data_IF_405001076555
#
_entry.id   IF_405001076555
#
_cell.length_a   1.000
_cell.length_b   1.000
_cell.length_c   1.000
_cell.angle_alpha   90.00
_cell.angle_beta   90.00
_cell.angle_gamma   90.00
#
_symmetry.space_group_name_H-M   'P 1'
#
loop_
_entity.id
_entity.type
_entity.pdbx_description
1 polymer ?
#
# COMPACT_ATOMS: atom_id res chain seq x y z
N UNK A 1 -22.84 30.38 12.33
CA UNK A 1 -23.83 29.38 12.21
C UNK A 1 -24.76 29.48 10.99
N UNK A 2 -24.36 28.09 10.08
CA UNK A 2 -25.18 28.59 8.82
C UNK A 2 -25.38 27.15 8.38
N UNK A 3 -27.17 26.33 8.44
CA UNK A 3 -27.15 25.45 8.30
C UNK A 3 -26.92 24.71 7.36
N UNK A 4 -26.34 23.54 6.73
CA UNK A 4 -26.10 22.78 5.71
C UNK A 4 -27.75 22.16 5.55
N UNK A 5 -27.90 22.76 4.01
CA UNK A 5 -29.12 21.92 3.81
C UNK A 5 -29.27 20.58 3.53
N UNK A 6 -30.29 19.51 3.85
CA UNK A 6 -30.54 18.10 3.92
C UNK A 6 -30.67 18.03 2.05
N UNK A 7 -29.81 17.10 2.08
CA UNK A 7 -29.16 16.62 0.43
C UNK A 7 -29.33 15.27 0.65
N UNK A 8 -30.36 14.34 1.36
CA UNK A 8 -30.56 13.07 1.38
C UNK A 8 -32.02 12.46 1.50
N UNK A 9 -33.17 13.05 0.66
CA UNK A 9 -34.26 12.40 0.36
C UNK A 9 -34.55 12.66 -1.20
N UNK A 10 -34.35 11.35 -1.75
CA UNK A 10 -35.20 11.13 -3.14
C UNK A 10 -36.40 10.69 -2.80
N UNK A 11 -37.04 11.25 -3.21
CA UNK A 11 -38.64 10.38 -3.35
C UNK A 11 -38.70 9.31 -4.11
N UNK A 12 -39.35 8.23 -3.57
CA UNK A 12 -39.34 7.21 -4.66
C UNK A 12 -40.56 7.33 -5.55
N UNK A 13 -40.67 7.36 -7.16
CA UNK A 13 -42.03 7.02 -7.55
C UNK A 13 -42.86 5.95 -7.40
N UNK A 14 -43.90 6.02 -7.08
CA UNK A 14 -44.88 5.52 -6.82
C UNK A 14 -44.79 3.95 -8.03
N UNK A 15 -44.90 2.93 -8.27
CA UNK A 15 -45.32 1.76 -8.87
C UNK A 15 -46.11 1.10 -8.26
N UNK A 16 -46.96 0.58 -9.34
CA UNK A 16 -48.15 0.37 -9.68
C UNK A 16 -48.22 -1.42 -9.21
N UNK A 17 -48.76 -2.24 -8.27
CA UNK A 17 -48.86 -3.37 -8.08
C UNK A 17 -49.64 -4.45 -9.30
N UNK A 18 -48.26 -5.47 -9.48
CA UNK A 18 -48.47 -6.74 -10.04
C UNK A 18 -48.81 -7.70 -8.94
N UNK A 19 -49.40 -8.94 -8.70
CA UNK A 19 -49.47 -9.90 -8.12
C UNK A 19 -49.12 -10.62 -8.75
N UNK A 20 -47.71 -11.32 -8.30
CA UNK A 20 -46.82 -12.23 -8.48
C UNK A 20 -47.19 -13.35 -7.25
N UNK A 21 -47.86 -14.46 -7.68
CA UNK A 21 -47.89 -15.79 -6.49
C UNK A 21 -46.72 -15.78 -6.18
N UNK A 22 -46.37 -15.93 -4.45
CA UNK A 22 -45.35 -16.76 -3.42
C UNK A 22 -45.67 -18.02 -3.70
N UNK A 23 -44.45 -18.76 -4.23
CA UNK A 23 -44.16 -20.16 -4.01
C UNK A 23 -43.86 -19.82 -2.86
N UNK A 24 -43.95 -20.84 -1.56
CA UNK A 24 -43.88 -21.08 -0.45
C UNK A 24 -42.20 -22.26 -0.22
N UNK A 25 -40.89 -21.61 0.14
CA UNK A 25 -39.96 -21.74 0.23
C UNK A 25 -39.82 -22.10 1.28
N UNK A 26 -39.33 -23.53 1.51
CA UNK A 26 -39.28 -23.93 2.99
C UNK A 26 -38.25 -23.64 3.86
N UNK A 27 -38.71 -23.33 5.36
CA UNK A 27 -37.29 -22.56 5.90
C UNK A 27 -35.66 -23.34 6.04
N UNK A 28 -35.16 -22.56 5.60
CA UNK A 28 -33.40 -22.71 5.58
C UNK A 28 -33.48 -23.48 6.99
N UNK A 29 -33.12 -24.58 7.12
CA UNK A 29 -32.28 -24.79 8.31
C UNK A 29 -30.71 -24.08 8.62
N UNK A 30 -31.31 -22.92 9.78
CA UNK A 30 -30.06 -22.44 10.55
C UNK A 30 -28.51 -23.37 10.99
N UNK A 31 -28.04 -23.86 10.63
CA UNK A 31 -26.80 -24.48 10.92
C UNK A 31 -26.71 -23.56 11.80
N UNK A 32 -26.51 -24.09 13.81
CA UNK A 32 -25.87 -23.36 14.46
C UNK A 32 -24.10 -23.36 14.14
N UNK A 33 -23.93 -22.11 14.22
CA UNK A 33 -22.82 -21.56 13.99
C UNK A 33 -21.97 -21.89 15.41
N UNK A 34 -20.82 -22.80 15.75
CA UNK A 34 -20.29 -23.29 16.64
C UNK A 34 -19.16 -22.33 16.66
N UNK A 35 -19.45 -21.64 18.31
CA UNK A 35 -18.68 -20.07 18.24
C UNK A 35 -17.96 -20.71 19.27
N UNK A 36 -16.58 -21.12 17.96
CA UNK A 36 -15.46 -21.59 18.69
C UNK A 36 -14.99 -20.96 19.98
N UNK A 37 -14.81 -21.53 20.76
CA UNK A 37 -13.92 -21.15 22.12
C UNK A 37 -13.17 -20.70 21.44
N UNK A 38 -12.47 -18.85 22.21
CA UNK A 38 -11.53 -18.19 21.85
C UNK A 38 -10.08 -19.34 22.57
N UNK A 39 -9.58 -19.70 21.36
CA UNK A 39 -7.95 -20.38 21.88
C UNK A 39 -7.29 -19.69 22.84
N UNK A 40 -7.26 -19.50 23.90
CA UNK A 40 -6.01 -18.61 24.76
C UNK A 40 -4.78 -19.01 23.78
N UNK A 41 -4.10 -18.27 22.52
CA UNK A 41 -2.74 -18.66 22.55
C UNK A 41 -2.40 -17.61 23.29
N UNK A 42 -0.84 -18.35 23.75
CA UNK A 42 -0.01 -17.18 24.85
C UNK A 42 0.09 -16.15 24.28
N UNK A 43 -0.21 -15.28 24.85
CA UNK A 43 0.22 -13.77 24.48
C UNK A 43 1.36 -13.48 23.96
N UNK A 44 2.32 -14.22 23.93
CA UNK A 44 4.11 -14.03 24.01
C UNK A 44 4.84 -14.72 23.13
N UNK A 45 4.21 -15.31 22.00
CA UNK A 45 5.03 -16.06 21.02
C UNK A 45 4.92 -15.33 19.65
N UNK A 46 6.01 -13.99 20.19
CA UNK A 46 6.82 -13.47 18.95
C UNK A 46 8.25 -14.18 18.12
N UNK A 47 7.51 -14.49 16.99
CA UNK A 47 9.01 -15.32 16.12
C UNK A 47 9.54 -13.94 15.36
N UNK A 48 11.15 -13.69 15.21
CA UNK A 48 11.85 -13.35 14.58
C UNK A 48 13.40 -14.12 14.73
N UNK A 49 13.70 -13.63 13.45
CA UNK A 49 15.25 -13.87 13.66
C UNK A 49 15.81 -13.34 14.46
N UNK A 50 17.56 -14.13 15.12
CA UNK A 50 18.15 -13.62 15.56
C UNK A 50 18.93 -12.79 15.31
N UNK A 51 18.79 -12.85 13.86
CA UNK A 51 19.80 -11.81 13.08
C UNK A 51 19.24 -10.12 13.63
N UNK A 52 17.99 -10.33 14.25
CA UNK A 52 17.50 -8.98 14.34
C UNK A 52 16.98 -8.68 16.08
N UNK A 53 17.68 -9.84 16.78
CA UNK A 53 16.89 -9.81 18.08
C UNK A 53 17.35 -8.82 18.59
N UNK A 54 18.22 -8.38 18.66
CA UNK A 54 19.22 -7.06 19.76
C UNK A 54 18.97 -5.79 18.98
N UNK A 55 18.32 -5.91 17.79
CA UNK A 55 18.73 -4.52 17.18
C UNK A 55 17.73 -3.05 17.76
N UNK A 56 16.99 -3.28 18.33
CA UNK A 56 16.38 -2.48 19.41
C UNK A 56 16.60 -2.72 20.46
N UNK A 57 17.77 -3.10 21.15
CA UNK A 57 18.36 -2.86 22.62
C UNK A 57 18.72 -1.36 23.17
N UNK A 58 17.94 -0.92 24.00
CA UNK A 58 18.86 0.56 24.23
C UNK A 58 17.52 1.73 23.98
N UNK A 59 16.66 0.71 22.82
CA UNK A 59 15.41 2.03 22.66
C UNK A 59 14.34 1.77 23.50
N UNK A 60 14.10 3.26 23.89
CA UNK A 60 12.82 3.60 24.67
C UNK A 60 11.44 3.44 24.31
N UNK A 61 11.50 2.02 23.85
CA UNK A 61 10.15 1.32 24.21
C UNK A 61 10.08 -0.26 25.23
N UNK A 62 8.44 -0.03 25.52
CA UNK A 62 8.41 -1.64 26.31
C UNK A 62 9.00 -2.73 25.43
N UNK A 63 9.27 -3.71 26.06
CA UNK A 63 10.18 -4.76 25.92
C UNK A 63 8.62 -5.57 25.01
N UNK A 64 7.73 -5.97 24.86
CA UNK A 64 6.15 -6.27 24.48
C UNK A 64 5.80 -5.58 23.17
N UNK A 65 6.23 -4.31 23.24
CA UNK A 65 6.16 -3.69 21.90
C UNK A 65 7.53 -4.07 20.67
N UNK A 66 8.81 -4.09 21.42
CA UNK A 66 9.98 -4.28 20.24
C UNK A 66 9.77 -4.99 20.04
N UNK A 67 9.23 -6.91 20.36
CA UNK A 67 9.24 -8.06 20.63
C UNK A 67 8.47 -7.67 19.32
N UNK A 68 7.09 -7.44 19.43
CA UNK A 68 6.29 -7.18 18.07
C UNK A 68 6.74 -6.70 16.94
N UNK A 69 7.20 -5.37 17.16
CA UNK A 69 8.12 -4.54 15.96
C UNK A 69 8.54 -5.66 15.22
N UNK A 70 9.82 -6.34 15.94
CA UNK A 70 10.68 -7.41 15.49
C UNK A 70 9.97 -8.33 14.38
N UNK A 71 9.06 -8.81 15.32
CA UNK A 71 7.93 -9.79 14.53
C UNK A 71 7.22 -9.67 13.30
N UNK A 72 6.36 -8.36 13.55
CA UNK A 72 5.93 -7.55 12.62
C UNK A 72 7.00 -7.58 10.88
N UNK A 73 8.40 -6.79 11.44
CA UNK A 73 9.32 -6.56 10.39
C UNK A 73 9.34 -7.93 9.56
N UNK A 74 9.59 -9.51 10.46
CA UNK A 74 9.79 -10.94 9.48
C UNK A 74 8.35 -11.27 8.57
N UNK A 75 7.39 -10.59 9.16
CA UNK A 75 5.61 -11.36 8.73
C UNK A 75 5.69 -10.66 7.45
N UNK A 76 6.44 -8.95 7.77
CA UNK A 76 6.09 -8.26 6.32
C UNK A 76 6.76 -8.55 5.14
N UNK A 77 8.13 -8.98 5.45
CA UNK A 77 9.45 -8.96 4.22
C UNK A 77 8.92 -10.28 3.91
N UNK A 78 8.91 -11.69 4.64
CA UNK A 78 8.56 -13.12 3.76
C UNK A 78 6.50 -12.76 3.60
N UNK A 79 6.07 -12.04 3.62
CA UNK A 79 5.11 -11.91 2.57
C UNK A 79 5.13 -11.39 1.84
N UNK A 80 5.99 -10.11 1.38
CA UNK A 80 6.14 -9.39 0.61
C UNK A 80 7.00 -9.73 -0.94
N UNK A 81 8.36 -10.50 0.04
CA UNK A 81 9.51 -11.11 -0.69
C UNK A 81 9.34 -12.16 -0.17
N UNK A 82 8.84 -13.69 -0.80
CA UNK A 82 8.85 -15.22 -0.36
C UNK A 82 10.04 -15.78 -0.77
N UNK A 83 10.34 -15.12 -1.66
CA UNK A 83 11.40 -15.44 -2.85
C UNK A 83 12.75 -14.74 -2.51
N UNK A 84 13.95 -15.15 -2.16
CA UNK A 84 15.50 -14.38 -1.77
C UNK A 84 16.27 -15.36 -2.05
N UNK A 85 17.70 -15.05 -2.57
CA UNK A 85 18.65 -15.89 -2.92
C UNK A 85 19.91 -15.13 -1.29
N UNK A 86 19.65 -13.52 -1.47
CA UNK A 86 20.67 -12.95 -0.43
C UNK A 86 20.24 -12.66 0.77
N UNK A 87 20.53 -14.13 2.09
CA UNK A 87 20.29 -13.68 3.02
C UNK A 87 20.42 -12.37 4.02
N UNK A 88 21.94 -11.79 3.56
CA UNK A 88 22.35 -10.28 3.73
C UNK A 88 21.14 -9.15 3.66
N UNK A 89 21.29 -9.02 2.27
CA UNK A 89 20.62 -7.90 1.90
C UNK A 89 19.02 -8.28 2.47
N UNK A 90 18.18 -9.39 2.37
CA UNK A 90 17.11 -9.73 2.97
C UNK A 90 16.70 -9.56 4.78
N UNK A 91 17.84 -9.58 5.70
CA UNK A 91 18.04 -9.17 6.67
C UNK A 91 18.16 -7.43 6.85
N UNK A 92 18.77 -6.79 5.99
CA UNK A 92 19.10 -5.19 5.49
C UNK A 92 17.45 -4.94 5.44
N UNK A 93 16.57 -5.68 4.78
CA UNK A 93 15.33 -4.99 4.47
C UNK A 93 14.41 -5.15 5.75
N UNK A 94 14.65 -6.35 6.44
CA UNK A 94 13.60 -6.33 7.49
C UNK A 94 14.31 -5.72 9.14
N UNK A 95 15.29 -4.63 9.12
CA UNK A 95 15.48 -3.63 9.32
C UNK A 95 15.20 -2.41 8.76
N UNK A 96 15.37 -2.46 7.60
CA UNK A 96 14.39 -1.10 6.58
C UNK A 96 12.80 -1.56 7.45
N UNK A 97 11.85 -2.62 7.07
CA UNK A 97 10.96 -2.47 7.69
C UNK A 97 10.83 -1.97 9.41
N UNK A 98 11.66 -2.82 10.10
CA UNK A 98 11.51 -2.11 11.54
C UNK A 98 11.50 -0.43 11.65
N UNK A 99 12.70 0.40 11.06
CA UNK A 99 12.20 1.75 10.97
C UNK A 99 11.17 2.24 10.91
N UNK A 100 11.19 1.77 9.52
CA UNK A 100 9.25 2.12 8.92
C UNK A 100 8.11 1.82 9.84
N UNK A 101 8.06 0.59 10.50
CA UNK A 101 6.95 0.36 11.69
C UNK A 101 7.41 1.66 12.66
N UNK A 102 8.58 2.06 13.02
CA UNK A 102 8.40 2.79 14.61
C UNK A 102 8.34 4.00 13.57
N UNK A 103 8.68 4.31 12.86
CA UNK A 103 8.28 5.44 11.69
C UNK A 103 6.69 6.01 11.65
N UNK A 104 5.96 4.58 11.68
CA UNK A 104 4.51 5.03 11.56
C UNK A 104 4.04 5.37 12.80
N UNK A 105 4.45 5.00 14.46
CA UNK A 105 3.67 5.26 14.99
C UNK A 105 4.38 6.05 16.33
N UNK A 106 5.80 5.95 15.97
CA UNK A 106 6.61 6.51 17.22
C UNK A 106 7.76 7.36 16.28
N UNK A 107 7.14 8.53 15.24
CA UNK A 107 8.21 9.09 14.77
C UNK A 107 8.66 10.35 15.34
N UNK A 108 8.39 10.47 16.70
CA UNK A 108 9.68 11.20 17.35
C UNK A 108 11.06 10.52 17.75
N UNK A 109 10.79 9.14 17.98
CA UNK A 109 12.27 8.13 18.10
C UNK A 109 13.38 8.63 17.10
N UNK A 110 12.97 9.23 15.63
CA UNK A 110 13.91 8.96 14.74
C UNK A 110 13.58 10.34 13.85
N UNK A 111 14.72 10.68 13.28
CA UNK A 111 15.11 12.36 12.52
C UNK A 111 16.15 12.27 11.21
N UNK A 112 15.63 11.77 10.22
CA UNK A 112 16.83 12.01 9.41
C UNK A 112 17.39 12.87 9.28
N UNK A 113 17.19 14.08 9.46
CA UNK A 113 17.42 15.86 9.13
C UNK A 113 18.79 15.42 10.18
N UNK A 114 18.93 14.63 11.62
CA UNK A 114 19.86 14.78 12.16
C UNK A 114 21.02 13.80 11.92
N UNK A 115 20.79 13.52 10.90
CA UNK A 115 22.36 12.53 10.68
C UNK A 115 21.90 11.12 10.12
N UNK A 116 22.62 10.00 9.79
CA UNK A 116 22.58 8.91 9.55
C UNK A 116 22.69 7.80 10.56
N UNK A 117 22.71 8.21 12.08
CA UNK A 117 22.27 7.38 12.91
C UNK A 117 21.11 7.34 13.39
N UNK A 118 20.17 6.35 12.64
CA UNK A 118 18.56 6.61 13.17
C UNK A 118 17.84 4.76 14.15
N UNK A 119 17.27 5.35 15.21
CA UNK A 119 17.60 4.37 16.46
C UNK A 119 18.88 3.73 16.44
N UNK A 120 19.57 2.20 16.50
CA UNK A 120 20.92 2.02 16.58
C UNK A 120 21.33 1.57 15.35
N UNK A 121 20.70 2.33 14.21
CA UNK A 121 20.96 1.62 12.64
C UNK A 121 21.63 3.14 12.35
N UNK A 122 22.85 2.40 11.46
CA UNK A 122 24.20 3.69 10.45
C UNK A 122 22.58 3.16 9.25
N UNK A 123 22.19 3.98 8.82
CA UNK A 123 21.01 3.99 7.85
C UNK A 123 21.39 4.27 6.39
N UNK A 124 22.50 4.78 6.01
CA UNK A 124 23.04 4.87 5.36
C UNK A 124 24.12 3.47 4.72
N UNK A 125 24.47 2.62 6.04
CA UNK A 125 24.97 1.30 6.28
C UNK A 125 24.13 0.31 6.07
N UNK A 126 22.75 0.48 6.28
CA UNK A 126 21.72 -0.99 6.21
C UNK A 126 21.52 -0.39 4.10
N UNK A 127 21.55 0.64 3.68
CA UNK A 127 20.74 0.55 2.35
C UNK A 127 21.93 0.87 1.76
N UNK A 128 23.04 0.80 1.38
CA UNK A 128 23.98 0.29 0.85
C UNK A 128 24.39 -1.58 1.25
N UNK A 129 24.04 -1.88 2.13
CA UNK A 129 24.35 -3.18 2.39
C UNK A 129 22.95 -4.16 1.40
N UNK A 130 21.83 -3.22 1.21
CA UNK A 130 20.35 -3.71 0.73
C UNK A 130 20.44 -3.68 -0.89
N UNK A 131 21.47 -1.98 -1.30
CA UNK A 131 21.54 -1.90 -2.48
C UNK A 131 22.96 -1.33 -3.31
N UNK A 132 23.88 -2.09 -2.51
CA UNK A 132 25.25 -1.79 -3.73
C UNK A 132 25.26 -3.20 -4.44
N UNK A 133 25.62 -2.54 -5.91
CA UNK A 133 25.80 -3.35 -6.83
C UNK A 133 24.47 -3.14 -7.87
N UNK A 134 23.42 -2.31 -7.57
CA UNK A 134 22.60 -2.31 -8.53
C UNK A 134 22.47 -0.65 -8.68
N UNK A 135 21.39 -0.34 -10.47
CA UNK A 135 21.98 0.88 -10.96
C UNK A 135 21.91 1.83 -10.19
N UNK A 136 20.44 2.09 -9.09
CA UNK A 136 20.59 3.55 -8.66
C UNK A 136 20.08 2.93 -7.12
N UNK A 137 21.53 3.11 -6.31
CA UNK A 137 21.58 3.03 -4.97
C UNK A 137 21.10 4.21 -4.32
N UNK A 138 21.56 5.21 -5.02
CA UNK A 138 21.32 6.70 -4.46
C UNK A 138 20.37 7.16 -4.26
N UNK A 139 19.12 7.27 -5.27
CA UNK A 139 18.08 6.95 -5.66
C UNK A 139 17.37 5.96 -4.61
N UNK A 140 17.03 4.91 -4.32
CA UNK A 140 16.65 4.14 -3.49
C UNK A 140 16.66 4.77 -2.17
N UNK A 141 17.82 5.27 -1.58
CA UNK A 141 18.26 6.12 -0.42
C UNK A 141 17.42 6.83 -0.55
N UNK A 142 17.02 7.55 -1.25
CA UNK A 142 16.14 9.11 -0.95
C UNK A 142 14.59 8.64 -0.97
N UNK A 143 14.23 7.35 -1.90
CA UNK A 143 12.92 6.83 -1.43
C UNK A 143 12.34 6.81 -0.15
N UNK A 144 13.58 6.10 0.50
CA UNK A 144 13.40 5.56 1.91
C UNK A 144 13.62 6.95 3.33
N UNK A 145 14.53 7.68 2.73
CA UNK A 145 14.74 8.95 3.69
C UNK A 145 13.99 9.37 3.53
N UNK A 146 12.72 9.90 2.25
CA UNK A 146 11.50 10.69 2.02
C UNK A 146 10.75 10.16 2.90
N UNK A 147 10.38 8.81 2.93
CA UNK A 147 9.40 7.77 3.89
C UNK A 147 9.57 8.26 4.89
N UNK A 148 10.54 7.83 5.18
CA UNK A 148 11.25 8.50 7.21
C UNK A 148 10.72 9.21 7.27
N UNK A 149 10.52 10.79 6.80
CA UNK A 149 10.83 12.26 6.94
C UNK A 149 9.21 12.25 6.68
N UNK A 150 8.30 11.73 6.08
CA UNK A 150 6.86 11.81 5.76
C UNK A 150 6.08 11.22 7.00
N UNK A 151 6.63 9.75 7.18
CA UNK A 151 5.51 9.11 8.25
C UNK A 151 6.25 9.61 9.46
N UNK A 152 7.44 9.68 10.01
CA UNK A 152 8.00 10.13 11.39
C UNK A 152 7.34 11.27 11.53
N UNK A 153 7.30 12.47 10.41
CA UNK A 153 6.49 13.48 11.01
C UNK A 153 4.67 13.69 11.16
N UNK A 154 3.89 12.33 10.30
CA UNK A 154 3.11 12.53 10.24
C UNK A 154 2.64 11.71 11.94
N UNK A 155 3.58 10.95 12.34
CA UNK A 155 3.36 10.03 13.59
C UNK A 155 3.88 10.86 15.15
N UNK A 156 4.51 11.84 15.08
CA UNK A 156 5.18 12.88 15.90
C UNK A 156 4.46 14.27 15.68
N UNK A 157 4.60 14.68 16.80
CA UNK A 157 4.76 16.69 17.22
C UNK A 157 4.99 17.39 16.11
N UNK A 158 5.98 16.75 15.04
CA UNK A 158 6.29 17.33 13.51
C UNK A 158 5.16 17.19 12.77
N UNK A 159 3.94 16.81 13.07
CA UNK A 159 2.84 16.36 11.93
C UNK A 159 2.05 18.18 11.43
N UNK A 160 2.41 19.01 12.51
CA UNK A 160 2.43 20.25 12.45
C UNK A 160 3.40 21.40 11.80
N UNK A 161 4.32 20.86 11.39
CA UNK A 161 5.68 21.67 10.74
C UNK A 161 5.39 21.86 9.59
N UNK A 162 6.37 22.38 9.14
CA UNK A 162 5.80 23.26 7.83
C UNK A 162 6.16 22.20 6.45
N UNK A 163 7.35 20.70 6.54
CA UNK A 163 7.75 20.18 5.08
C UNK A 163 6.19 19.20 5.27
N UNK A 164 5.60 18.75 6.80
CA UNK A 164 4.15 18.05 6.27
C UNK A 164 3.02 18.60 5.79
N UNK A 165 3.12 19.77 6.47
CA UNK A 165 1.67 20.82 5.77
C UNK A 165 2.20 20.83 4.55
N UNK A 166 3.25 21.10 3.47
CA UNK A 166 3.35 21.21 2.26
C UNK A 166 3.56 20.24 1.67
N UNK A 167 3.87 18.88 2.27
CA UNK A 167 3.72 17.72 1.76
C UNK A 167 2.55 17.22 1.43
N UNK A 168 1.33 16.99 2.18
CA UNK A 168 -0.08 16.99 2.37
C UNK A 168 -0.73 17.81 1.46
N UNK A 169 -0.54 19.31 1.55
CA UNK A 169 -1.08 20.09 0.37
C UNK A 169 -0.57 19.92 -0.94
N UNK A 170 0.12 19.32 -1.24
CA UNK A 170 0.63 18.38 -2.62
C UNK A 170 0.25 17.22 -3.32
N UNK A 171 -0.51 16.37 -2.02
CA UNK A 171 -1.52 15.10 -2.83
C UNK A 171 -2.32 15.40 -3.88
N UNK A 172 -3.33 16.34 -3.49
CA UNK A 172 -4.53 16.63 -4.35
C UNK A 172 -4.38 17.18 -5.77
N UNK A 173 -3.15 17.89 -5.89
CA UNK A 173 -2.46 18.15 -7.00
C UNK A 173 -3.27 18.02 -8.36
N UNK A 174 -3.00 16.83 -8.59
CA UNK A 174 -2.73 15.75 -9.91
C UNK A 174 -3.01 14.15 -9.62
N UNK A 175 -3.67 13.44 -10.01
CA UNK A 175 -3.60 11.85 -10.13
C UNK A 175 -1.76 11.33 -10.15
N UNK A 176 -1.06 11.71 -11.55
CA UNK A 176 0.48 11.61 -11.63
C UNK A 176 0.98 12.03 -10.26
N UNK A 177 0.69 13.37 -9.64
CA UNK A 177 1.49 13.45 -8.61
C UNK A 177 1.10 12.97 -7.23
N UNK A 178 -0.22 12.16 -7.22
CA UNK A 178 -0.96 11.77 -5.71
C UNK A 178 0.12 10.47 -6.13
N UNK A 179 -0.63 10.21 -7.11
CA UNK A 179 0.13 8.28 -7.11
C UNK A 179 2.01 8.40 -6.84
N UNK A 180 2.60 9.34 -7.37
CA UNK A 180 3.76 9.66 -6.82
C UNK A 180 4.36 9.93 -5.34
N UNK A 181 3.58 10.69 -5.29
CA UNK A 181 3.83 10.94 -3.62
C UNK A 181 2.71 10.01 -2.67
N UNK A 182 2.01 8.94 -2.86
CA UNK A 182 1.68 7.80 -2.57
C UNK A 182 2.43 6.71 -1.84
N UNK A 183 3.49 6.71 -3.14
CA UNK A 183 4.42 5.31 -3.21
C UNK A 183 5.14 5.84 -2.14
N UNK A 184 5.83 7.20 -1.80
CA UNK A 184 6.77 7.40 -1.06
C UNK A 184 6.16 7.25 0.30
N UNK A 185 4.78 7.54 0.52
CA UNK A 185 4.29 6.42 1.99
C UNK A 185 4.07 5.32 2.01
N UNK A 186 3.33 4.61 0.32
CA UNK A 186 3.61 3.20 0.25
C UNK A 186 4.73 1.68 0.19
N UNK A 187 5.75 2.71 -0.27
CA UNK A 187 7.30 2.34 -0.45
C UNK A 187 7.04 0.78 -1.48
N UNK A 188 5.75 1.01 -2.54
CA UNK A 188 5.98 0.23 -3.79
C UNK A 188 6.97 0.26 -4.32
N UNK A 189 7.76 1.18 -5.34
CA UNK A 189 8.90 1.12 -6.15
C UNK A 189 10.21 0.80 -5.27
N UNK A 190 10.03 1.21 -3.97
CA UNK A 190 11.22 0.95 -3.68
C UNK A 190 11.46 -0.61 -3.12
N UNK A 191 10.34 -1.47 -2.73
CA UNK A 191 9.92 -2.37 -2.61
C UNK A 191 9.91 -3.20 -3.60
N UNK A 192 9.68 -3.00 -4.76
CA UNK A 192 10.46 -3.53 -5.88
C UNK A 192 11.51 -3.90 -6.33
N UNK A 193 12.17 -2.53 -6.22
CA UNK A 193 13.81 -2.97 -6.07
C UNK A 193 14.67 -3.54 -5.35
N UNK A 194 13.89 -3.66 -4.05
CA UNK A 194 14.55 -4.56 -2.91
C UNK A 194 13.94 -6.07 -3.25
N UNK A 195 13.12 -6.38 -4.16
CA UNK A 195 12.72 -7.88 -4.75
C UNK A 195 13.77 -8.39 -5.43
N UNK A 196 13.95 -7.29 -6.15
CA UNK A 196 14.92 -7.36 -7.09
C UNK A 196 16.52 -7.61 -6.79
N UNK A 197 16.62 -7.10 -5.82
CA UNK A 197 18.28 -6.77 -5.10
C UNK A 197 18.57 -8.10 -4.23
N UNK A 198 17.26 -8.91 -3.28
CA UNK A 198 17.29 -10.15 -2.95
C UNK A 198 17.41 -11.25 -3.10
N UNK A 199 16.96 -11.01 -4.46
CA UNK A 199 17.29 -12.00 -5.54
C UNK A 199 18.32 -12.35 -5.97
N UNK A 200 19.27 -11.34 -6.20
CA UNK A 200 20.55 -11.02 -6.85
C UNK A 200 20.60 -10.38 -8.18
N UNK A 201 19.47 -9.60 -8.48
CA UNK A 201 18.79 -9.87 -9.99
C UNK A 201 20.01 -8.46 -9.98
N UNK A 202 20.35 -7.61 -10.14
CA UNK A 202 21.30 -6.57 -10.07
C UNK A 202 21.33 -5.77 -11.46
N UNK A 203 21.61 -7.10 -12.37
CA UNK A 203 21.53 -6.13 -13.99
C UNK A 203 20.06 -6.20 -14.14
N UNK A 204 18.86 -6.44 -13.45
CA UNK A 204 17.23 -6.39 -13.76
C UNK A 204 17.19 -4.91 -13.31
N UNK A 205 17.10 -3.69 -14.01
CA UNK A 205 15.80 -2.58 -13.39
C UNK A 205 14.82 -1.29 -14.21
N UNK A 206 14.65 -1.10 -13.61
CA UNK A 206 13.05 -0.70 -14.36
C UNK A 206 13.70 1.38 -15.05
N UNK A 207 12.75 1.55 -15.62
CA UNK A 207 12.67 3.09 -16.03
C UNK A 207 12.21 3.62 -15.07
N UNK A 208 12.06 4.79 -14.69
CA UNK A 208 11.48 5.85 -14.35
C UNK A 208 9.86 6.10 -14.33
N UNK A 209 9.52 5.52 -15.57
CA UNK A 209 8.21 5.45 -15.98
C UNK A 209 7.74 4.00 -15.42
N UNK A 210 8.46 2.93 -15.83
CA UNK A 210 8.11 1.37 -15.18
C UNK A 210 8.01 1.14 -13.77
N UNK A 211 8.60 2.12 -13.42
CA UNK A 211 8.66 2.30 -11.56
C UNK A 211 7.54 2.83 -11.05
N UNK A 212 7.01 4.26 -11.49
CA UNK A 212 5.87 4.57 -11.84
C UNK A 212 4.73 3.97 -12.11
N UNK A 213 4.88 3.15 -13.11
CA UNK A 213 3.41 2.48 -13.41
C UNK A 213 3.50 1.47 -12.28
N UNK A 214 4.27 0.36 -12.07
CA UNK A 214 4.21 -0.57 -11.54
C UNK A 214 3.98 -0.09 -9.84
N UNK A 215 4.54 0.97 -8.83
CA UNK A 215 4.09 1.32 -8.27
C UNK A 215 2.50 1.96 -8.04
N UNK A 216 2.17 2.77 -8.53
CA UNK A 216 1.03 2.94 -8.86
C UNK A 216 -0.30 1.38 -9.04
N UNK A 217 -0.27 0.96 -9.63
CA UNK A 217 -0.55 -0.63 -9.99
C UNK A 217 -0.86 -1.38 -8.56
N UNK A 218 0.39 -1.02 -7.74
CA UNK A 218 0.23 -1.93 -6.40
C UNK A 218 -0.42 -1.02 -5.67
N UNK A 219 -0.14 0.16 -5.42
CA UNK A 219 -0.57 1.06 -4.38
C UNK A 219 -2.61 0.98 -4.86
N UNK A 220 -2.69 0.81 -6.00
CA UNK A 220 -4.12 1.03 -6.42
C UNK A 220 -4.50 -0.07 -6.21
N UNK A 221 -4.08 -1.38 -6.00
CA UNK A 221 -4.39 -2.70 -5.45
C UNK A 221 -4.65 -2.68 -3.78
N UNK A 222 -3.40 -2.19 -3.64
CA UNK A 222 -3.08 -1.92 -1.94
C UNK A 222 -4.68 -1.42 -1.65
N UNK A 223 -4.80 -0.09 -1.84
CA UNK A 223 -5.75 0.86 -1.26
C UNK A 223 -7.13 0.15 -1.36
N UNK A 224 -7.59 -0.58 -2.81
CA UNK A 224 -8.83 -0.96 -3.03
C UNK A 224 -8.95 -2.29 -2.20
N UNK A 225 -8.15 -3.00 -1.73
CA UNK A 225 -8.65 -3.93 -0.46
C UNK A 225 -8.57 -3.43 0.39
N UNK A 226 -7.62 -2.77 1.20
CA UNK A 226 -7.56 -1.81 2.53
C UNK A 226 -8.68 -0.77 2.39
N UNK A 227 -9.30 -0.50 1.63
CA UNK A 227 -10.65 0.90 1.64
C UNK A 227 -11.57 0.71 2.65
N UNK A 228 -11.76 -0.60 3.27
CA UNK A 228 -12.36 -0.49 4.98
C UNK A 228 -11.77 -0.20 6.28
N UNK A 229 -10.34 -0.58 5.74
CA UNK A 229 -9.16 -0.34 7.28
C UNK A 229 -8.93 1.34 6.86
N UNK A 230 -8.54 1.73 5.66
CA UNK A 230 -8.63 3.01 5.52
C UNK A 230 -9.28 3.92 6.18
N UNK A 231 -10.66 3.65 5.75
CA UNK A 231 -11.59 4.32 6.30
C UNK A 231 -11.98 4.60 7.57
N UNK A 232 -11.96 2.78 8.52
CA UNK A 232 -12.42 2.51 9.90
C UNK A 232 -11.19 3.90 10.71
N UNK A 233 -9.87 4.18 9.60
CA UNK A 233 -8.36 4.93 10.70
C UNK A 233 -8.69 6.13 10.17
N UNK A 234 -9.55 6.49 9.46
CA UNK A 234 -9.61 7.88 9.08
C UNK A 234 -8.52 8.43 7.72
N UNK A 235 -7.35 7.02 7.33
CA UNK A 235 -6.57 7.13 6.60
C UNK A 235 -7.03 8.17 5.34
N UNK A 236 -6.74 9.10 4.86
CA UNK A 236 -6.75 10.06 3.83
C UNK A 236 -5.98 9.91 2.83
N UNK A 237 -4.68 9.34 3.21
CA UNK A 237 -3.44 9.00 1.89
C UNK A 237 -4.17 7.72 1.22
N UNK A 238 -5.33 7.42 0.62
CA UNK A 238 -5.69 6.34 0.20
C UNK A 238 -5.84 6.76 -1.49
N UNK A 239 -6.12 5.50 -2.00
CA UNK A 239 -6.27 6.06 -3.82
C UNK A 239 -7.89 6.28 -4.17
N UNK A 240 -8.65 5.79 -3.42
CA UNK A 240 -9.97 5.53 -3.21
C UNK A 240 -10.62 7.14 -1.88
N UNK A 241 -9.66 7.75 -1.46
CA UNK A 241 -9.70 9.04 -0.67
C UNK A 241 -10.02 10.36 -1.60
N UNK A 242 -9.19 9.80 -2.84
CA UNK A 242 -9.04 10.93 -4.03
C UNK A 242 -10.02 10.61 -5.19
N UNK A 243 -9.52 9.46 -5.88
CA UNK A 243 -10.56 8.78 -6.80
C UNK A 243 -11.96 8.27 -6.25
N UNK A 244 -13.20 8.19 -6.96
CA UNK A 244 -14.30 8.10 -7.14
C UNK A 244 -14.54 6.58 -6.32
N UNK A 245 -15.01 6.59 -4.72
CA UNK A 245 -14.86 5.29 -4.38
C UNK A 245 -15.89 4.04 -5.02
N UNK A 246 -16.81 4.50 -6.10
CA UNK A 246 -17.85 3.77 -6.59
C UNK A 246 -16.82 2.92 -7.84
N UNK A 247 -15.73 3.66 -8.37
CA UNK A 247 -14.37 2.98 -9.35
C UNK A 247 -13.35 1.80 -8.69
N UNK A 248 -13.33 2.01 -7.40
CA UNK A 248 -12.79 0.67 -6.46
C UNK A 248 -12.83 -0.66 -7.45
N UNK A 249 -14.02 -1.04 -7.11
CA UNK A 249 -14.14 -2.83 -8.01
C UNK A 249 -13.45 -2.43 -9.74
N UNK A 250 -13.75 -1.40 -10.21
CA UNK A 250 -13.28 -1.44 -11.86
C UNK A 250 -11.92 -1.32 -11.58
N UNK A 251 -11.27 -0.18 -11.16
CA UNK A 251 -10.22 -0.38 -10.84
C UNK A 251 -9.11 -1.52 -10.55
N UNK A 252 -9.63 -1.80 -9.42
CA UNK A 252 -9.08 -3.24 -8.52
C UNK A 252 -8.86 -4.23 -9.81
N UNK A 253 -10.12 -4.64 -10.80
CA UNK A 253 -10.11 -5.58 -11.34
C UNK A 253 -9.13 -5.67 -12.84
N UNK A 254 -9.00 -4.25 -13.23
CA UNK A 254 -8.12 -3.23 -14.45
C UNK A 254 -6.90 -3.81 -13.48
N UNK A 255 -6.35 -3.62 -12.36
CA UNK A 255 -5.11 -3.49 -12.09
C UNK A 255 -4.77 -5.13 -12.09
N UNK A 256 -5.48 -5.78 -11.73
CA UNK A 256 -5.23 -7.33 -11.47
C UNK A 256 -5.53 -7.86 -13.15
N UNK A 257 -5.91 -7.74 -14.07
CA UNK A 257 -5.85 -8.33 -15.84
C UNK A 257 -4.58 -7.24 -15.73
N UNK A 258 -3.73 -6.31 -15.52
CA UNK A 258 -2.30 -5.86 -16.23
C UNK A 258 -1.68 -6.66 -15.20
N UNK A 259 -1.62 -7.15 -14.09
CA UNK A 259 -0.55 -8.12 -13.53
C UNK A 259 -0.77 -9.58 -13.97
N UNK A 260 -1.99 -9.81 -14.16
CA UNK A 260 -1.76 -11.43 -15.06
C UNK A 260 -1.11 -11.16 -16.22
N UNK A 261 -1.14 -9.78 -17.05
CA UNK A 261 -0.63 -9.67 -18.59
C UNK A 261 0.85 -9.66 -18.47
N UNK A 262 1.19 -9.01 -17.21
CA UNK A 262 3.12 -8.80 -16.87
C UNK A 262 3.63 -10.43 -16.56
N UNK A 263 2.52 -11.40 -16.01
CA UNK A 263 3.24 -12.38 -15.76
C UNK A 263 3.03 -13.33 -16.90
N UNK A 264 2.13 -12.97 -17.95
CA UNK A 264 2.60 -14.03 -19.18
C UNK A 264 3.19 -13.50 -19.80
N UNK A 265 3.76 -12.03 -19.84
CA UNK A 265 4.56 -11.58 -21.11
C UNK A 265 6.36 -11.78 -20.36
N UNK A 266 6.45 -12.11 -18.67
CA UNK A 266 7.25 -12.34 -17.99
C UNK A 266 7.98 -13.85 -17.28
N UNK A 267 6.84 -15.07 -18.51
CA UNK A 267 6.94 -16.07 -18.02
C UNK A 267 8.02 -16.97 -18.14
N UNK A 268 8.76 -15.87 -19.11
CA UNK A 268 10.49 -16.76 -19.66
C UNK A 268 11.63 -16.24 -18.87
N UNK A 269 11.17 -14.86 -18.00
CA UNK A 269 12.30 -14.32 -17.38
C UNK A 269 11.64 -14.69 -15.81
N UNK A 270 12.39 -15.65 -15.03
CA UNK A 270 12.46 -15.93 -13.96
C UNK A 270 12.79 -14.99 -12.67
N UNK A 271 13.75 -13.80 -13.04
CA UNK A 271 14.07 -12.63 -12.15
C UNK A 271 12.55 -11.71 -12.07
N UNK A 272 11.89 -11.55 -13.15
CA UNK A 272 10.78 -11.08 -13.10
C UNK A 272 9.47 -11.56 -11.85
N UNK A 273 9.57 -12.82 -11.87
CA UNK A 273 8.55 -13.20 -10.84
C UNK A 273 9.08 -12.88 -9.38
N UNK A 274 9.74 -12.22 -8.81
CA UNK A 274 9.95 -11.61 -7.56
C UNK A 274 9.50 -9.94 -7.66
N UNK A 275 9.16 -9.48 -8.82
CA UNK A 275 8.41 -8.39 -8.53
C UNK A 275 6.35 -8.55 -9.13
N UNK A 276 6.74 -9.45 -10.20
CA UNK A 276 5.08 -9.61 -10.16
C UNK A 276 4.52 -10.49 -8.56
N UNK A 277 5.25 -11.21 -8.25
CA UNK A 277 5.11 -12.01 -6.48
C UNK A 277 4.86 -10.73 -5.46
N UNK A 278 5.43 -9.65 -5.66
CA UNK A 278 5.63 -8.61 -4.51
C UNK A 278 4.03 -8.15 -4.73
N UNK A 279 3.97 -7.77 -6.42
CA UNK A 279 2.95 -6.81 -6.55
C UNK A 279 1.49 -7.61 -6.00
N UNK A 280 1.50 -9.05 -6.28
CA UNK A 280 0.36 -9.82 -5.81
C UNK A 280 0.22 -9.82 -4.32
N UNK A 281 1.35 -9.80 -3.77
CA UNK A 281 0.96 -10.25 -2.19
C UNK A 281 0.65 -8.75 -1.46
N UNK A 282 1.11 -7.76 -2.04
CA UNK A 282 1.36 -6.31 -1.36
C UNK A 282 -0.24 -5.73 -1.79
N UNK A 283 -1.17 -6.63 -3.12
CA UNK A 283 -2.35 -5.75 -3.34
C UNK A 283 -3.21 -6.59 -2.95
N UNK A 284 -3.08 -7.43 -1.62
CA UNK A 284 -4.65 -7.82 -1.45
C UNK A 284 -3.98 -8.77 -0.29
N UNK A 285 -3.30 -10.27 -0.33
CA UNK A 285 -2.84 -11.00 0.94
C UNK A 285 -2.28 -10.52 1.81
N UNK A 286 -0.87 -9.12 1.49
CA UNK A 286 -0.77 -8.44 3.27
C UNK A 286 -2.05 -8.45 4.20
N UNK A 287 -2.52 -7.70 3.80
CA UNK A 287 -4.13 -7.21 4.76
C UNK A 287 -4.66 -8.47 5.12
N UNK A 288 -4.68 -9.71 5.21
CA UNK A 288 -5.19 -10.76 5.59
C UNK A 288 -3.76 -11.39 6.44
N UNK A 289 -2.64 -11.51 6.22
CA UNK A 289 -1.89 -12.05 6.61
C UNK A 289 -0.78 -11.35 7.92
N UNK A 290 -0.97 -10.01 8.06
CA UNK A 290 -0.18 -8.81 8.77
C UNK A 290 -1.53 -8.90 10.35
N UNK A 291 -0.94 -8.99 11.41
CA UNK A 291 -1.85 -9.20 12.44
C UNK A 291 -1.88 -6.89 12.38
N UNK A 292 -1.26 -6.06 12.42
CA UNK A 292 -0.86 -4.50 12.23
C UNK A 292 -2.11 -3.98 11.15
N UNK A 293 -2.14 -4.99 10.37
CA UNK A 293 -3.34 -4.66 9.41
C UNK A 293 -4.81 -4.93 9.69
N UNK A 294 -5.20 -5.69 10.93
CA UNK A 294 -6.23 -5.73 11.27
C UNK A 294 -7.47 -4.29 11.75
N UNK A 295 -8.61 -4.64 11.13
CA UNK A 295 -9.67 -3.80 11.40
C UNK A 295 -10.96 -4.51 11.97
N UNK A 296 -11.49 -3.65 12.68
CA UNK A 296 -13.16 -3.52 12.77
C UNK A 296 -13.44 -2.20 12.26
N UNK A 297 -15.09 -2.38 11.50
CA UNK A 297 -16.05 -0.84 11.16
C UNK A 297 -16.98 -2.00 11.24
N UNK A 298 -18.12 -1.27 11.48
CA UNK A 298 -19.66 -1.58 11.30
C UNK A 298 -20.00 -2.83 11.20
N UNK A 299 -19.17 -3.99 12.40
CA UNK A 299 -19.49 -5.52 12.52
C UNK A 299 -18.52 -6.11 11.57
N UNK A 300 -17.84 -5.50 10.68
CA UNK A 300 -16.81 -6.32 9.35
C UNK A 300 -15.30 -6.58 10.38
N UNK A 301 -14.91 -7.65 10.47
CA UNK A 301 -13.50 -7.35 11.11
C UNK A 301 -12.68 -8.37 10.67
N UNK A 302 -11.33 -7.67 9.94
CA UNK A 302 -10.43 -8.47 9.52
C UNK A 302 -9.75 -9.03 10.30
N UNK A 303 -9.53 -10.43 9.80
CA UNK A 303 -8.77 -11.29 10.60
C UNK A 303 -8.58 -11.54 12.16
N UNK A 304 -7.89 -11.59 13.02
CA UNK A 304 -8.15 -12.09 14.12
C UNK A 304 -8.23 -11.03 15.21
N UNK A 305 -8.97 -9.99 16.30
CA UNK A 305 -9.12 -9.11 17.20
C UNK A 305 -7.77 -10.17 18.13
N UNK A 306 -6.79 -9.24 18.15
CA UNK A 306 -5.75 -9.48 18.87
C UNK A 306 -5.42 -7.88 19.51
N UNK A 307 -5.38 -7.62 20.77
CA UNK A 307 -4.83 -6.90 21.52
C UNK A 307 -3.47 -6.79 21.40
N UNK A 308 -3.10 -5.91 20.17
CA UNK A 308 -1.98 -5.65 19.66
C UNK A 308 -1.38 -3.98 20.73
N UNK A 309 -0.82 -3.74 21.13
CA UNK A 309 -0.19 -2.70 21.24
C UNK A 309 0.18 -1.40 20.25
N UNK A 310 0.80 -2.06 19.19
CA UNK A 310 0.78 -1.54 17.84
C UNK A 310 -0.26 -1.13 17.14
N UNK A 311 -1.22 -2.33 17.00
CA UNK A 311 -2.01 -2.18 16.21
C UNK A 311 -3.21 -0.81 17.05
N UNK A 312 -3.55 -1.03 18.16
CA UNK A 312 -3.92 0.32 19.31
C UNK A 312 -3.47 1.76 18.87
N UNK A 313 -1.98 1.38 18.69
CA UNK A 313 -1.15 2.86 18.91
C UNK A 313 -1.76 3.60 17.50
N UNK A 314 -1.67 2.49 16.72
CA UNK A 314 -1.78 2.61 14.94
C UNK A 314 -3.10 3.25 14.97
N UNK A 315 -4.32 2.91 15.08
CA UNK A 315 -5.55 3.31 15.43
C UNK A 315 -6.00 4.78 15.97
N UNK A 316 -5.19 4.97 17.27
CA UNK A 316 -5.23 6.19 18.00
C UNK A 316 -4.29 7.07 16.84
N UNK A 317 -3.22 6.80 16.05
CA UNK A 317 -2.58 7.71 15.86
C UNK A 317 -3.36 8.60 14.67
N UNK A 318 -4.06 9.66 14.28
CA UNK A 318 -4.42 10.27 13.42
C UNK A 318 -3.72 10.60 12.44
N UNK A 319 -4.09 9.35 11.47
CA UNK A 319 -3.77 9.35 9.97
C UNK A 319 -4.43 9.96 9.03
N UNK A 320 -5.47 11.47 9.51
CA UNK A 320 -5.91 12.45 8.53
C UNK A 320 -4.82 13.18 8.12
N UNK A 321 -5.16 13.62 6.30
CA UNK A 321 -3.98 13.63 5.67
C UNK A 321 -4.56 14.79 5.36
N UNK A 322 -4.94 16.27 5.78
CA UNK A 322 -5.69 16.95 5.58
C UNK A 322 -5.25 18.43 5.29
N UNK A 323 -5.65 19.00 3.97
CA UNK A 323 -4.71 20.48 3.88
C UNK A 323 -5.02 21.13 5.33
N UNK A 324 -3.93 21.72 5.52
CA UNK A 324 -3.45 22.34 6.69
C UNK A 324 -3.50 23.68 6.33
N UNK A 325 -4.47 24.59 6.78
CA UNK A 325 -4.71 26.31 6.66
C UNK A 325 -3.35 26.35 7.07
N UNK A 326 -2.51 27.10 6.48
CA UNK A 326 -1.51 28.09 7.19
C UNK A 326 -1.82 29.43 8.40
N UNK A 327 -3.16 30.13 7.76
CA UNK A 327 -3.52 30.85 8.58
C UNK A 327 -3.72 30.47 10.25
N UNK A 328 -4.17 28.56 10.45
CA UNK A 328 -4.40 28.34 11.88
C UNK A 328 -2.93 28.52 12.40
N UNK A 329 -3.03 29.96 13.58
CA UNK A 329 -2.13 30.69 13.98
C UNK A 329 -1.39 29.32 14.95
N UNK A 330 0.03 29.67 14.81
CA UNK A 330 0.85 28.50 15.48
C UNK A 330 1.73 29.64 16.73
N UNK A 331 2.76 29.07 17.53
CA UNK A 331 3.30 29.75 18.76
C UNK A 331 4.62 29.94 17.56
N UNK A 332 4.55 31.51 17.64
CA UNK A 332 5.70 32.03 16.74
C UNK A 332 6.96 31.52 16.91
N UNK A 333 7.45 31.19 18.04
CA UNK A 333 8.64 30.32 18.32
C UNK A 333 8.77 29.06 17.76
N UNK A 334 7.71 27.94 17.63
CA UNK A 334 7.66 26.52 17.42
C UNK A 334 7.83 26.62 15.67
N UNK A 335 7.49 28.15 15.29
CA UNK A 335 7.20 28.24 13.86
C UNK A 335 8.64 28.45 12.84
N UNK A 336 9.40 28.97 13.98
CA UNK A 336 11.08 29.48 13.63
C UNK A 336 11.90 28.21 13.23
N UNK A 337 11.61 27.52 14.18
CA UNK A 337 12.15 25.97 14.31
C UNK A 337 11.82 25.04 13.19
N UNK A 338 10.57 24.86 12.88
CA UNK A 338 10.15 23.94 11.88
C UNK A 338 10.20 24.72 10.45
N UNK A 339 9.95 26.16 10.30
CA UNK A 339 10.83 26.67 9.13
C UNK A 339 12.46 26.40 8.93
N UNK A 340 13.11 26.21 9.79
CA UNK A 340 14.81 26.40 9.68
C UNK A 340 14.50 24.37 9.32
N UNK A 341 14.05 23.92 9.86
CA UNK A 341 13.82 22.42 9.77
C UNK A 341 13.50 21.92 8.17
N UNK A 342 12.25 22.43 7.60
CA UNK A 342 12.01 22.79 6.33
C UNK A 342 13.05 23.01 5.25
N UNK A 343 13.34 24.39 5.10
CA UNK A 343 14.94 24.80 4.38
C UNK A 343 16.35 24.17 4.69
N UNK A 344 16.36 23.12 5.84
CA UNK A 344 17.13 22.38 5.76
C UNK A 344 16.73 20.99 4.83
N UNK A 345 15.67 20.70 4.90
CA UNK A 345 15.42 19.19 4.48
C UNK A 345 15.08 19.19 3.34
N UNK A 346 14.99 20.84 2.75
CA UNK A 346 14.80 21.49 0.87
C UNK A 346 16.33 21.76 0.73
N UNK A 347 17.21 22.16 1.38
CA UNK A 347 18.88 22.73 0.84
C UNK A 347 19.11 21.20 0.83
N UNK A 348 18.88 20.14 1.63
CA UNK A 348 19.65 18.85 1.23
C UNK A 348 19.04 18.11 0.35
N UNK A 349 17.53 18.24 -0.20
CA UNK A 349 16.87 17.52 -1.29
C UNK A 349 17.77 16.69 -1.78
N UNK A 350 18.66 16.69 -2.69
CA UNK A 350 19.39 15.64 -3.29
C UNK A 350 19.78 14.53 -2.42
N UNK A 351 19.44 14.37 -1.20
CA UNK A 351 20.32 13.23 -0.55
C UNK A 351 18.80 12.60 0.67
N UNK A 352 17.91 13.82 0.46
CA UNK A 352 16.64 13.07 1.74
C UNK A 352 15.76 12.93 0.98
N UNK A 353 15.36 13.39 -0.35
CA UNK A 353 13.82 13.55 -0.97
C UNK A 353 14.43 12.96 -2.31
N UNK A 354 12.82 11.58 -2.83
CA UNK A 354 13.26 11.77 -3.88
C UNK A 354 13.02 12.69 -5.04
N UNK A 355 13.60 12.85 -6.45
CA UNK A 355 13.89 13.44 -7.02
C UNK A 355 12.76 14.19 -7.87
N UNK A 356 12.58 15.42 -7.38
CA UNK A 356 11.55 16.28 -8.13
C UNK A 356 10.78 17.18 -6.62
N UNK A 357 10.38 16.32 -5.32
CA UNK A 357 10.04 16.60 -4.91
C UNK A 357 10.26 17.90 -4.10
N UNK A 358 11.18 17.90 -3.64
CA UNK A 358 12.19 19.65 -3.23
C UNK A 358 10.89 20.86 -3.97
N UNK A 359 11.18 20.80 -5.62
CA UNK A 359 10.26 21.67 -6.14
C UNK A 359 8.87 21.86 -6.26
N UNK A 360 8.25 20.24 -5.57
CA UNK A 360 6.76 20.45 -5.44
C UNK A 360 6.38 20.94 -3.71
N UNK A 361 7.30 20.83 -3.44
CA UNK A 361 7.05 21.75 -1.99
C UNK A 361 7.20 22.98 -1.68
N UNK A 362 8.09 23.79 -2.51
CA UNK A 362 8.47 24.90 -2.84
C UNK A 362 6.54 25.46 -3.21
N UNK A 363 6.50 24.59 -4.73
CA UNK A 363 4.87 25.52 -5.30
C UNK A 363 3.82 25.61 -4.26
N UNK A 364 3.94 25.80 -3.15
CA UNK A 364 2.98 25.44 -2.64
C UNK A 364 1.31 25.41 -2.57
N UNK A 365 1.41 24.66 -3.95
CA UNK A 365 -0.45 24.27 -4.65
C UNK A 365 -0.41 25.24 -5.55
N UNK A 366 0.49 26.05 -6.60
CA UNK A 366 0.38 26.09 -7.43
C UNK A 366 -0.26 25.43 -8.80
N UNK A 367 -1.06 25.52 -9.10
CA UNK A 367 -1.56 24.43 -10.15
C UNK A 367 -2.50 23.80 -9.39
N UNK A 368 -3.36 23.30 -8.10
CA UNK A 368 -4.05 23.26 -7.81
C UNK A 368 -5.57 23.11 -8.26
N UNK A 369 -6.61 22.66 -8.09
CA UNK A 369 -7.84 23.67 -8.53
C UNK A 369 -8.25 23.88 -7.27
N UNK A 370 -8.78 25.33 -7.41
CA UNK A 370 -9.00 26.60 -6.51
C UNK A 370 -10.60 25.87 -6.01
N UNK A 371 -11.35 24.78 -6.74
CA UNK A 371 -12.49 24.62 -6.63
C UNK A 371 -12.67 23.18 -5.99
N UNK A 372 -11.40 22.28 -6.23
CA UNK A 372 -11.60 21.77 -5.09
C UNK A 372 -11.58 21.60 -3.76
N UNK A 373 -12.61 21.37 -3.39
CA UNK A 373 -13.13 21.17 -1.62
C UNK A 373 -12.24 20.24 -1.17
N UNK A 374 -11.34 20.48 -0.34
CA UNK A 374 -11.04 19.96 1.03
C UNK A 374 -12.00 20.25 1.85
N UNK A 375 -12.71 19.15 2.44
CA UNK A 375 -13.70 18.72 3.24
C UNK A 375 -13.53 19.45 4.58
N UNK A 376 -13.83 20.70 5.42
CA UNK A 376 -13.02 21.49 6.33
C UNK A 376 -13.65 20.59 7.55
N UNK A 377 -15.16 19.95 7.62
CA UNK A 377 -15.32 18.79 8.59
C UNK A 377 -14.79 17.57 8.51
N UNK A 378 -13.48 17.58 8.46
CA UNK A 378 -12.65 16.24 8.66
C UNK A 378 -12.03 16.31 10.09
N UNK A 379 -13.31 16.08 10.73
CA UNK A 379 -12.94 15.99 12.12
C UNK A 379 -13.64 14.46 12.32
N UNK A 380 -14.25 14.26 13.16
CA UNK A 380 -14.80 13.23 14.47
C UNK A 380 -15.98 12.65 13.81
N UNK A 381 -16.83 13.17 13.24
CA UNK A 381 -17.80 13.58 12.44
C UNK A 381 -17.97 12.79 10.86
N UNK A 382 -16.90 12.25 10.35
CA UNK A 382 -16.13 12.16 8.91
C UNK A 382 -16.00 10.35 8.62
N UNK A 383 -16.05 10.05 9.77
CA UNK A 383 -15.59 8.61 9.73
C UNK A 383 -16.60 8.03 8.74
N UNK A 384 -18.13 8.20 8.57
CA UNK A 384 -18.47 7.81 7.33
C UNK A 384 -18.80 7.92 6.32
N UNK A 385 -17.68 8.86 5.82
CA UNK A 385 -17.17 9.35 4.31
C UNK A 385 -16.23 9.19 4.31
N UNK A 386 -15.54 8.49 3.44
CA UNK A 386 -14.32 8.53 3.24
C UNK A 386 -14.15 9.38 1.95
N UNK A 387 -13.93 10.43 1.90
CA UNK A 387 -13.46 11.41 0.96
C UNK A 387 -12.26 12.29 1.69
N UNK A 388 -11.34 12.31 1.37
CA UNK A 388 -10.31 13.34 1.48
C UNK A 388 -10.15 14.60 1.04
N UNK A 389 -10.86 14.31 -0.31
CA UNK A 389 -11.07 15.65 -1.81
C UNK A 389 -12.23 15.64 -2.15
N UNK A 390 -12.98 16.45 -1.69
CA UNK A 390 -14.45 16.50 -2.95
C UNK A 390 -13.82 17.00 -4.31
N UNK A 391 -14.04 16.20 -5.04
CA UNK A 391 -13.24 16.90 -6.53
C UNK A 391 -14.32 17.51 -6.89
N UNK A 392 -13.88 18.37 -7.81
CA UNK A 392 -15.23 19.61 -8.46
C UNK A 392 -15.39 18.53 -10.03
N UNK A 393 -16.43 19.37 -10.51
CA UNK A 393 -17.26 18.72 -11.74
C UNK A 393 -15.65 18.34 -13.15
N UNK A 394 -14.52 19.13 -12.60
CA UNK A 394 -13.51 19.15 -13.85
C UNK A 394 -12.32 18.00 -13.44
N UNK A 395 -11.96 18.21 -12.20
CA UNK A 395 -11.20 17.21 -11.91
C UNK A 395 -11.51 16.04 -11.67
N UNK A 396 -13.16 15.91 -11.51
CA UNK A 396 -13.42 14.35 -11.42
C UNK A 396 -13.05 13.06 -12.53
N UNK A 397 -13.56 13.54 -13.66
CA UNK A 397 -13.16 12.73 -15.21
C UNK A 397 -11.80 12.46 -15.18
N UNK A 398 -11.16 13.17 -14.56
CA UNK A 398 -9.41 13.13 -15.14
C UNK A 398 -8.81 12.18 -13.71
N UNK A 399 -9.56 12.26 -12.79
CA UNK A 399 -8.76 11.06 -12.12
C UNK A 399 -9.97 9.87 -12.43
N UNK A 400 -11.31 9.99 -12.47
CA UNK A 400 -11.66 8.83 -13.26
C UNK A 400 -11.04 8.26 -14.32
N UNK A 401 -10.53 8.88 -15.33
CA UNK A 401 -10.13 8.51 -16.28
C UNK A 401 -8.48 8.06 -15.99
N UNK A 402 -7.80 8.45 -15.27
CA UNK A 402 -6.13 7.77 -14.99
C UNK A 402 -6.74 6.43 -13.95
N UNK A 403 -7.91 6.31 -13.77
CA UNK A 403 -7.66 5.22 -12.56
C UNK A 403 -8.63 4.13 -13.32
N UNK A 404 -8.85 4.37 -14.71
CA UNK A 404 -9.59 3.16 -15.31
C UNK A 404 -8.93 3.30 -16.75
N UNK A 405 -7.66 3.65 -16.52
CA UNK A 405 -6.87 3.28 -17.96
C UNK A 405 -5.58 2.53 -17.47
N UNK A 406 -5.84 1.84 -16.69
CA UNK A 406 -4.44 0.76 -16.90
C UNK A 406 -3.76 0.37 -17.33
N UNK A 407 -4.84 -0.24 -18.53
CA UNK A 407 -4.35 -1.45 -19.43
C UNK A 407 -3.98 -0.93 -20.37
N UNK A 408 -4.42 0.69 -20.77
CA UNK A 408 -3.57 1.38 -21.86
C UNK A 408 -2.27 2.07 -21.19
N UNK A 409 -2.46 2.40 -20.37
CA UNK A 409 -0.96 2.67 -20.03
C UNK A 409 0.09 1.61 -19.92
N UNK A 410 -0.48 0.74 -19.57
CA UNK A 410 0.44 -0.49 -19.46
C UNK A 410 1.22 -0.66 -20.22
N UNK A 411 0.37 -0.87 -21.48
CA UNK A 411 0.60 -1.22 -23.07
C UNK A 411 0.95 -0.31 -23.62
N UNK A 412 1.28 1.11 -22.95
CA UNK A 412 2.30 1.89 -23.91
C UNK A 412 3.56 1.62 -22.47
N UNK A 413 4.09 1.45 -21.74
CA UNK A 413 5.02 1.57 -20.62
C UNK A 413 5.61 -0.08 -20.85
N UNK A 414 4.83 -0.97 -21.25
CA UNK A 414 5.35 -2.23 -21.13
C UNK A 414 5.27 -2.87 -22.37
N UNK A 415 5.50 -2.60 -23.80
CA UNK A 415 5.06 -2.77 -24.81
C UNK A 415 5.21 -4.54 -25.13
N UNK A 416 5.87 -5.21 -24.46
CA UNK A 416 5.47 -6.51 -24.17
C UNK A 416 3.88 -7.35 -23.81
N UNK A 417 3.44 -6.40 -23.21
CA UNK A 417 1.96 -6.87 -23.24
C UNK A 417 0.60 -6.88 -24.55
N UNK A 418 1.21 -5.87 -25.36
CA UNK A 418 0.18 -5.64 -26.60
C UNK A 418 0.49 -7.05 -27.70
N UNK A 419 0.85 -8.11 -27.62
CA UNK A 419 0.78 -9.90 -28.07
C UNK A 419 -0.31 -10.30 -26.52
N UNK A 420 -0.26 -10.19 -25.53
CA UNK A 420 -0.36 -11.05 -24.51
C UNK A 420 -2.25 -10.38 -24.55
N UNK A 421 -2.45 -9.00 -24.71
CA UNK A 421 -3.84 -8.63 -24.57
C UNK A 421 -4.34 -8.80 -26.16
N UNK A 422 -3.91 -8.81 -27.47
CA UNK A 422 -4.38 -9.51 -28.24
C UNK A 422 -4.74 -10.90 -28.29
N UNK A 423 -3.99 -11.84 -27.79
CA UNK A 423 -4.20 -13.27 -27.61
C UNK A 423 -5.60 -13.26 -27.07
N UNK A 424 -5.25 -12.71 -25.42
CA UNK A 424 -6.79 -12.45 -24.91
C UNK A 424 -8.05 -12.19 -25.86
N UNK A 425 -7.97 -11.50 -26.19
CA UNK A 425 -8.84 -10.89 -27.30
C UNK A 425 -9.37 -12.17 -27.79
N UNK A 426 -8.35 -12.71 -29.04
CA UNK A 426 -8.98 -13.51 -29.91
C UNK A 426 -9.15 -15.03 -29.18
N UNK A 427 -9.09 -15.58 -28.09
CA UNK A 427 -9.38 -16.50 -27.09
C UNK A 427 -11.03 -16.20 -26.59
N UNK A 428 -11.56 -15.16 -26.50
CA UNK A 428 -12.60 -14.27 -25.89
C UNK A 428 -14.14 -14.92 -27.03
N UNK A 429 -13.45 -14.01 -28.61
CA UNK A 429 -14.06 -13.98 -29.71
C UNK A 429 -14.16 -16.07 -30.14
N UNK A 430 -13.05 -16.90 -30.07
CA UNK A 430 -13.05 -18.00 -30.83
C UNK A 430 -14.29 -18.50 -30.11
N UNK A 431 -14.80 -19.23 -30.91
CA UNK A 431 -16.43 -20.21 -30.63
C UNK A 431 -15.88 -20.87 -29.57
N UNK A 432 -16.91 -21.48 -28.81
CA UNK A 432 -16.35 -22.29 -27.41
C UNK A 432 -16.31 -23.84 -27.95
N UNK A 433 -16.54 -24.54 -29.82
CA UNK A 433 -15.82 -25.58 -30.31
C UNK A 433 -14.32 -25.73 -30.37
N UNK A 434 -13.76 -24.64 -29.84
CA UNK A 434 -12.39 -25.00 -29.78
C UNK A 434 -11.39 -24.52 -28.42
N UNK A 435 -12.58 -24.41 -27.20
CA UNK A 435 -11.84 -24.66 -25.93
C UNK A 435 -11.82 -26.38 -25.31
N UNK A 436 -12.68 -27.45 -26.07
CA UNK A 436 -12.72 -28.66 -25.62
C UNK A 436 -11.68 -29.41 -26.18
N UNK A 437 -10.76 -29.29 -26.99
CA UNK A 437 -9.81 -29.93 -27.48
C UNK A 437 -8.76 -30.39 -26.78
N UNK A 438 -8.02 -29.00 -25.73
CA UNK A 438 -6.79 -29.04 -24.73
C UNK A 438 -7.44 -30.01 -23.50
N UNK A 439 -8.37 -29.89 -23.22
CA UNK A 439 -8.33 -30.76 -22.13
C UNK A 439 -8.40 -32.68 -22.26
N UNK A 440 -9.07 -32.83 -23.30
CA UNK A 440 -8.91 -34.31 -23.99
C UNK A 440 -7.55 -34.52 -23.85
N UNK A 441 -6.67 -33.93 -24.27
CA UNK A 441 -5.54 -34.44 -24.58
C UNK A 441 -4.43 -34.95 -23.38
N UNK A 442 -5.45 -34.54 -22.01
CA UNK A 442 -4.78 -34.15 -20.61
C UNK A 442 -4.76 -35.46 -19.77
N UNK A 443 -6.48 -35.59 -19.99
CA UNK A 443 -7.17 -36.90 -19.71
C UNK A 443 -6.49 -38.37 -20.05
N UNK A 444 -5.67 -38.58 -21.22
CA UNK A 444 -4.97 -39.77 -22.38
C UNK A 444 -3.86 -40.12 -21.55
N UNK A 445 -3.20 -39.13 -21.20
CA UNK A 445 -1.68 -39.37 -20.36
C UNK A 445 -1.86 -39.47 -19.15
N UNK A 446 -2.90 -40.01 -18.35
CA UNK A 446 -3.08 -40.12 -16.74
C UNK A 446 -3.37 -41.48 -16.39
N UNK A 447 -3.72 -42.55 -17.68
CA UNK A 447 -4.51 -43.76 -17.47
C UNK A 447 -3.09 -44.93 -18.23
N UNK A 448 -2.29 -45.32 -18.00
CA UNK A 448 -1.26 -46.10 -18.22
C UNK A 448 -0.83 -46.85 -16.62
N UNK A 449 -1.63 -48.13 -16.50
CA UNK A 449 -1.25 -49.08 -16.12
C UNK A 449 0.33 -49.27 -15.00
N UNK A 450 -0.11 -48.88 -14.09
CA UNK A 450 1.79 -49.18 -13.15
C UNK A 450 2.08 -50.69 -13.40
N UNK A 451 2.84 -50.89 -13.64
CA UNK A 451 3.73 -52.72 -13.56
C UNK A 451 4.23 -52.47 -12.04
N UNK A 452 4.25 -53.65 -11.27
CA UNK A 452 4.36 -53.75 -9.85
C UNK A 452 5.94 -54.51 -9.57
N UNK A 453 6.73 -53.99 -8.90
CA UNK A 453 7.70 -54.77 -7.96
C UNK A 453 9.19 -53.86 -8.30
N UNK A 454 9.75 -53.59 -7.20
CA UNK A 454 11.04 -54.24 -6.25
C UNK A 454 11.26 -53.38 -5.39
N UNK A 455 11.01 -54.00 -4.22
CA UNK A 455 11.24 -53.31 -2.51
C UNK A 455 12.81 -53.40 -2.77
N UNK A 456 13.05 -52.78 -1.39
CA UNK A 456 14.36 -53.03 -0.49
C UNK A 456 14.55 -51.85 0.16
N UNK A 457 13.85 -52.05 2.00
CA UNK A 457 14.88 -50.83 2.81
C UNK A 457 16.93 -50.42 2.41
N UNK A 458 16.58 -49.35 2.73
CA UNK A 458 17.53 -48.79 4.43
C UNK A 458 16.86 -47.15 4.57
#
# INVERSE_FOLDING_TARGET
MSRCPDLCRRDNPSHSHHTTTMTTVAPTQTIPVKVLKKSSRPKDNWYYWEDVAHDLDGISLPKSVKDEILACSLEYTRTVIPHWTNRARYVAFMRIIIMGIIAEFKGDLLDVTKGDNVLNYSLDGVLSDLFTGTPDPAGMAREYKTFLLCSGDKSSGRRSGEFFRRYVNNLAHSPRRYFRMRDSDALCRFTIAVALACGDHDDVWFTNEQFDFLAELGDTMYDAVSFFKHRSEGETNSTFAYAPSDLRVAAFKQCREVLWALNAAWNDRPEMACVTSFLRYFGGPLHMMMRRYRYVEEDMTMGREEDSEIVDQTRNNYKLWNRIDASKQRDQDADSVEKKRYENIVAHGDSLLFPGLARWLEDEGEGHCDTCLYCPSYGAETTHCFGGVELCESCRPQWRDHVLSFRERAAKVFPELRPVYKRAAEDIIAPASKRTCVEATKAATENAPASPDSGVCV
#
